data_IF_121177753159
#
_entry.id   IF_121177753159
#
_cell.length_a   1.000
_cell.length_b   1.000
_cell.length_c   1.000
_cell.angle_alpha   90.00
_cell.angle_beta   90.00
_cell.angle_gamma   90.00
#
_symmetry.space_group_name_H-M   'P 1'
#
loop_
_entity.id
_entity.type
_entity.pdbx_description
1 polymer ?
#
# COMPACT_ATOMS: atom_id res chain seq x y z
N UNK A 1 -10.49 4.48 10.68
CA UNK A 1 -9.15 4.75 10.49
C UNK A 1 -8.71 4.87 9.15
N UNK A 2 -7.53 5.00 8.15
CA UNK A 2 -7.08 4.26 7.65
C UNK A 2 -6.44 3.87 7.84
N UNK A 3 -6.39 2.22 6.97
CA UNK A 3 -5.43 0.91 7.13
C UNK A 3 -5.17 0.53 5.38
N UNK A 4 -3.94 0.10 5.67
CA UNK A 4 -3.11 -0.43 4.29
C UNK A 4 -3.06 -1.99 4.70
N UNK A 5 -3.17 -2.36 3.44
CA UNK A 5 -3.04 -4.12 3.51
C UNK A 5 -2.12 -4.72 1.83
N UNK A 6 -0.95 -5.78 2.28
CA UNK A 6 0.00 -5.65 1.05
C UNK A 6 -0.21 -7.14 1.02
N UNK A 7 -0.90 -7.64 -0.38
CA UNK A 7 -1.14 -9.20 -0.83
C UNK A 7 0.08 -9.42 -1.80
N UNK A 8 0.29 -10.81 -1.08
CA UNK A 8 1.22 -12.01 -1.78
C UNK A 8 0.58 -12.13 -3.29
N UNK A 9 1.77 -12.35 -3.78
CA UNK A 9 1.30 -12.93 -5.37
C UNK A 9 0.40 -14.88 -5.48
N UNK A 10 -0.01 -14.78 -4.38
CA UNK A 10 -0.83 -16.03 -4.46
C UNK A 10 -2.16 -15.38 -3.60
N UNK A 11 -2.48 -14.07 -3.34
CA UNK A 11 -3.93 -13.61 -2.68
C UNK A 11 -3.64 -13.88 -1.27
N UNK A 12 -2.55 -13.99 -0.80
CA UNK A 12 -2.65 -13.95 0.83
C UNK A 12 -2.17 -12.78 1.28
N UNK A 13 -2.79 -11.86 2.38
CA UNK A 13 -2.34 -11.22 3.17
C UNK A 13 -1.32 -11.26 4.24
N UNK A 14 -0.09 -10.48 2.96
CA UNK A 14 1.07 -10.69 4.18
C UNK A 14 1.59 -9.92 5.00
N UNK A 15 1.00 -8.73 5.19
CA UNK A 15 0.89 -7.49 5.99
C UNK A 15 -0.47 -6.94 6.09
N UNK A 16 -0.45 -6.27 7.26
CA UNK A 16 -2.00 -4.88 7.57
C UNK A 16 -1.58 -4.35 8.43
N UNK A 17 -2.08 -2.70 8.34
CA UNK A 17 -1.57 -2.17 9.25
C UNK A 17 -2.25 -0.44 8.78
N UNK A 18 -1.75 0.40 9.93
CA UNK A 18 -2.15 2.08 9.87
C UNK A 18 -0.76 2.40 9.48
N UNK A 19 0.58 1.94 9.45
CA UNK A 19 1.76 2.53 9.03
C UNK A 19 1.72 2.63 7.19
N UNK A 20 1.80 3.74 6.76
CA UNK A 20 2.10 3.91 5.19
C UNK A 20 3.67 3.01 5.27
N UNK A 21 4.67 3.47 5.83
CA UNK A 21 5.90 3.61 5.40
C UNK A 21 6.67 1.67 5.38
N UNK A 22 5.76 1.20 6.44
CA UNK A 22 5.78 -0.02 6.58
C UNK A 22 4.87 -0.94 5.55
N UNK A 23 3.66 -0.31 4.93
CA UNK A 23 2.65 -1.00 4.09
C UNK A 23 4.01 -0.55 2.55
N UNK A 24 4.65 0.29 2.85
CA UNK A 24 5.59 0.23 1.53
C UNK A 24 6.78 -0.53 1.70
N UNK A 25 7.33 -1.00 2.53
CA UNK A 25 8.70 -1.42 3.17
C UNK A 25 8.01 -3.42 2.93
N UNK A 26 6.54 -3.55 3.36
CA UNK A 26 6.62 -5.13 2.68
C UNK A 26 5.75 -5.50 1.51
N UNK A 27 5.24 -4.16 0.97
CA UNK A 27 5.06 -4.22 -1.13
C UNK A 27 6.69 -4.38 -1.53
N UNK A 28 7.57 -3.79 -0.94
CA UNK A 28 9.21 -3.46 -1.80
C UNK A 28 9.75 -5.16 -1.38
N UNK A 29 9.51 -5.99 -0.79
CA UNK A 29 9.83 -7.45 -0.27
C UNK A 29 9.01 -7.96 -1.22
N UNK A 30 7.72 -7.79 -1.79
CA UNK A 30 7.13 -9.09 -2.69
C UNK A 30 7.01 -8.66 -3.62
N UNK A 31 7.38 -10.17 -4.40
CA UNK A 31 7.70 -10.20 -5.98
C UNK A 31 5.87 -10.43 -6.43
N UNK A 32 5.39 -9.39 -7.07
CA UNK A 32 4.46 -9.25 -7.76
C UNK A 32 3.11 -9.44 -6.84
N UNK A 33 3.26 -8.58 -5.71
CA UNK A 33 2.49 -7.88 -4.69
C UNK A 33 1.60 -6.87 -4.84
N UNK A 34 0.23 -7.15 -4.55
CA UNK A 34 -0.33 -5.89 -4.81
C UNK A 34 -0.68 -4.98 -2.90
N UNK A 35 -1.18 -4.06 -3.29
CA UNK A 35 -1.05 -3.10 -2.17
C UNK A 35 -2.66 -2.54 -2.31
N UNK A 36 -3.76 -2.36 -1.23
CA UNK A 36 -4.54 -1.83 -0.59
C UNK A 36 -4.68 -0.95 0.19
N UNK A 37 -5.77 -0.02 -0.26
CA UNK A 37 -6.24 1.17 1.00
C UNK A 37 -7.89 0.74 1.39
N UNK A 38 -8.07 0.93 2.85
CA UNK A 38 -9.57 1.05 3.33
C UNK A 38 -9.43 1.84 4.25
N UNK A 39 -10.98 1.91 4.30
CA UNK A 39 -11.29 2.88 5.35
C UNK A 39 -12.53 2.45 6.16
N UNK A 40 -12.32 2.75 7.53
CA UNK A 40 -13.15 2.09 8.60
C UNK A 40 -13.94 3.19 9.42
N UNK A 41 -14.44 2.70 9.78
CA UNK A 41 -15.57 3.66 10.81
C UNK A 41 -15.12 2.97 12.34
N UNK A 42 -14.75 3.30 13.15
CA UNK A 42 -14.37 2.83 14.22
C UNK A 42 -14.77 3.58 15.71
N UNK A 43 -15.95 4.08 15.25
CA UNK A 43 -16.70 5.32 16.43
C UNK A 43 -17.21 3.98 17.46
N UNK A 44 -17.52 2.54 17.10
CA UNK A 44 -17.96 1.90 17.86
C UNK A 44 -16.36 0.64 17.51
N UNK A 45 -15.05 0.87 18.75
CA UNK A 45 -14.18 -0.15 18.71
C UNK A 45 -14.16 -1.50 18.63
N UNK A 46 -15.62 -1.89 19.42
CA UNK A 46 -15.79 -3.28 19.36
C UNK A 46 -16.33 -3.90 17.82
N UNK A 47 -17.06 -3.14 16.94
CA UNK A 47 -17.62 -3.27 15.95
C UNK A 47 -16.60 -2.42 14.78
N UNK A 48 -15.41 -1.86 14.29
CA UNK A 48 -15.21 -1.85 12.81
C UNK A 48 -16.29 -1.68 12.11
N UNK A 49 -16.87 -0.99 11.17
CA UNK A 49 -17.39 -1.25 9.74
C UNK A 49 -16.67 -0.56 8.91
N UNK A 50 -16.48 -1.27 7.92
CA UNK A 50 -15.52 -1.18 6.39
C UNK A 50 -16.50 0.12 6.03
N UNK A 51 -16.15 0.79 5.73
CA UNK A 51 -16.69 2.18 5.18
C UNK A 51 -16.77 2.39 3.47
N UNK A 52 -15.81 1.56 2.79
CA UNK A 52 -16.40 1.35 1.75
C UNK A 52 -15.29 0.05 1.48
N UNK A 53 -15.38 -0.48 0.03
CA UNK A 53 -14.84 -1.56 -0.55
C UNK A 53 -12.87 -1.06 -0.20
N UNK A 54 -12.33 -2.18 -0.20
CA UNK A 54 -10.73 -2.10 -0.17
C UNK A 54 -10.56 -1.58 -1.76
N UNK A 55 -9.68 -0.44 -1.95
CA UNK A 55 -9.46 0.24 -2.84
C UNK A 55 -7.76 -0.29 -3.41
N UNK A 56 -7.78 -0.93 -4.39
CA UNK A 56 -6.26 -1.13 -5.00
C UNK A 56 -5.14 -0.51 -5.42
N UNK A 57 -4.47 0.34 -4.94
CA UNK A 57 -3.69 1.49 -5.41
C UNK A 57 -2.07 0.75 -5.65
N UNK A 58 -1.87 -0.44 -6.18
CA UNK A 58 -0.67 -0.85 -7.01
C UNK A 58 -0.12 -0.22 -7.97
N UNK A 59 -1.09 0.15 -9.29
CA UNK A 59 -0.51 0.48 -10.25
C UNK A 59 -0.06 2.22 -9.71
N UNK A 60 -0.92 3.26 -8.78
CA UNK A 60 -0.49 4.48 -8.60
C UNK A 60 0.74 4.14 -7.66
N UNK A 61 1.02 3.37 -6.54
CA UNK A 61 2.32 3.13 -6.56
C UNK A 61 3.50 2.85 -6.93
N UNK A 62 3.19 2.00 -7.88
CA UNK A 62 4.18 1.56 -9.21
C UNK A 62 4.49 2.95 -9.79
N UNK A 63 3.64 3.67 -10.20
CA UNK A 63 3.78 5.22 -11.22
C UNK A 63 4.71 6.04 -10.30
N UNK A 64 4.67 5.78 -8.70
CA UNK A 64 5.04 6.97 -7.70
C UNK A 64 7.04 5.96 -7.94
N UNK A 65 6.90 5.44 -7.31
CA UNK A 65 8.28 4.55 -7.49
C UNK A 65 8.89 4.54 -8.79
N UNK A 66 8.55 4.55 -9.76
CA UNK A 66 8.72 5.05 -11.17
C UNK A 66 9.60 6.15 -11.53
N UNK A 67 8.48 7.35 -11.06
CA UNK A 67 8.95 9.01 -11.06
C UNK A 67 10.12 9.47 -10.23
N UNK A 68 10.06 8.44 -8.99
CA UNK A 68 11.31 8.94 -8.29
C UNK A 68 12.45 8.73 -8.78
N UNK A 69 12.03 7.17 -9.02
CA UNK A 69 13.77 6.64 -9.77
C UNK A 69 14.23 7.60 -10.87
N UNK A 70 13.00 8.10 -11.88
CA UNK A 70 13.60 8.80 -12.89
C UNK A 70 14.25 10.04 -12.63
N UNK A 71 13.67 10.76 -11.36
CA UNK A 71 14.49 11.65 -10.97
C UNK A 71 15.47 11.76 -10.48
N UNK A 72 15.77 10.54 -9.37
CA UNK A 72 17.17 11.08 -9.09
C UNK A 72 18.05 10.41 -9.78
N UNK A 73 17.98 9.72 -10.86
CA UNK A 73 18.72 9.34 -12.42
C UNK A 73 19.34 10.36 -13.07
N UNK A 74 17.73 11.09 -13.64
CA UNK A 74 17.89 12.46 -13.99
C UNK A 74 19.22 13.27 -13.31
N UNK A 75 19.44 13.68 -12.04
CA UNK A 75 20.13 14.75 -11.31
C UNK A 75 21.34 13.67 -11.19
N UNK A 76 21.73 12.59 -11.01
CA UNK A 76 23.10 11.64 -11.56
C UNK A 76 23.96 11.95 -12.52
N UNK A 77 23.29 12.22 -13.45
CA UNK A 77 23.61 11.97 -15.33
C UNK A 77 23.85 13.68 -15.42
N UNK A 78 23.97 15.07 -14.46
CA UNK A 78 24.18 15.71 -15.05
C UNK A 78 25.13 16.94 -14.05
#
# INVERSE_FOLDING_TARGET
MKFYEVMDAKGDIAWGGASTVDAIQWFRRGVNSAIFVSVWNEEDIEDPVLVTDKIEVTTLVLAAIADEKERTFGVVLR
#
